data_IF_535236534747
#
_entry.id   IF_535236534747
#
_cell.length_a   1.000
_cell.length_b   1.000
_cell.length_c   1.000
_cell.angle_alpha   90.00
_cell.angle_beta   90.00
_cell.angle_gamma   90.00
#
_symmetry.space_group_name_H-M   'P 1'
#
loop_
_entity.id
_entity.type
_entity.pdbx_description
1 polymer ?
#
# COMPACT_ATOMS: atom_id res chain seq x y z
N UNK A 1 -3.86 17.97 27.65
CA UNK A 1 -3.00 17.59 27.84
C UNK A 1 -1.98 17.00 27.77
N UNK A 2 -0.72 17.87 28.52
CA UNK A 2 0.66 17.61 28.19
C UNK A 2 1.66 16.31 28.78
N UNK A 3 1.29 15.67 29.12
CA UNK A 3 1.56 14.28 29.77
C UNK A 3 0.82 13.02 29.46
N UNK A 4 1.53 12.04 28.69
CA UNK A 4 0.82 10.91 28.58
C UNK A 4 1.90 9.79 29.20
N UNK A 5 0.94 9.13 30.23
CA UNK A 5 1.60 7.75 30.73
C UNK A 5 1.63 6.57 29.96
N UNK A 6 2.77 6.19 29.26
CA UNK A 6 2.80 4.30 28.47
C UNK A 6 3.69 3.61 28.89
N UNK A 7 3.08 2.46 28.88
CA UNK A 7 3.92 1.37 29.34
C UNK A 7 4.25 0.15 28.78
N UNK A 8 5.14 -0.74 28.98
CA UNK A 8 5.38 -1.97 28.16
C UNK A 8 5.35 -2.72 28.97
N UNK A 9 5.15 -4.32 28.90
CA UNK A 9 5.20 -5.39 29.51
C UNK A 9 5.88 -6.67 28.69
N UNK A 10 7.13 -7.73 28.45
CA UNK A 10 7.22 -8.52 27.56
C UNK A 10 7.94 -9.58 28.98
N UNK A 11 7.51 -10.62 28.37
CA UNK A 11 8.08 -12.23 28.72
C UNK A 11 8.31 -13.08 27.45
N UNK A 12 9.49 -13.67 27.74
CA UNK A 12 9.91 -14.84 26.98
C UNK A 12 10.20 -15.92 28.60
N UNK A 13 10.00 -17.33 27.52
CA UNK A 13 10.17 -18.57 27.79
C UNK A 13 11.09 -19.34 27.16
N UNK A 14 11.89 -20.14 27.37
CA UNK A 14 12.86 -20.93 26.91
C UNK A 14 12.31 -22.63 27.01
N UNK A 15 11.80 -23.14 26.64
CA UNK A 15 11.15 -23.91 26.72
C UNK A 15 12.24 -25.41 26.43
N UNK A 16 12.97 -25.08 25.36
CA UNK A 16 14.01 -25.77 24.95
C UNK A 16 15.06 -26.15 25.92
N UNK A 17 14.81 -25.31 27.03
CA UNK A 17 16.02 -25.84 28.29
C UNK A 17 15.28 -26.06 29.77
N UNK A 18 13.96 -26.56 29.66
CA UNK A 18 13.25 -27.25 30.64
C UNK A 18 13.43 -28.66 30.47
N UNK A 19 13.53 -29.35 31.74
CA UNK A 19 14.11 -30.92 31.69
C UNK A 19 13.09 -31.70 31.05
N UNK A 20 12.10 -31.09 31.09
CA UNK A 20 10.97 -32.22 30.00
C UNK A 20 10.92 -32.27 29.01
N UNK A 21 12.35 -31.52 28.57
CA UNK A 21 12.77 -31.24 26.24
C UNK A 21 13.69 -32.23 25.91
N UNK A 22 14.64 -32.77 27.60
CA UNK A 22 15.57 -33.51 27.78
C UNK A 22 16.05 -34.19 26.46
N UNK A 23 14.93 -35.26 26.78
CA UNK A 23 14.83 -36.08 25.27
C UNK A 23 14.54 -35.88 24.01
N UNK A 24 14.17 -34.38 23.76
CA UNK A 24 13.70 -34.17 22.24
C UNK A 24 14.93 -33.31 21.60
N UNK A 25 15.78 -34.68 21.32
CA UNK A 25 17.16 -34.16 20.75
C UNK A 25 17.42 -33.39 19.40
N UNK A 26 16.15 -33.09 18.64
CA UNK A 26 15.72 -32.84 17.39
C UNK A 26 15.23 -31.27 17.52
N UNK A 27 14.74 -30.88 18.74
CA UNK A 27 14.61 -29.67 18.70
C UNK A 27 16.22 -28.72 19.68
N UNK A 28 16.67 -28.08 18.79
CA UNK A 28 17.95 -27.03 18.97
C UNK A 28 17.26 -25.94 20.10
N UNK A 29 16.64 -25.26 19.43
CA UNK A 29 15.39 -24.10 20.45
C UNK A 29 14.60 -23.97 19.92
N UNK A 30 13.63 -23.67 21.58
CA UNK A 30 12.21 -23.84 21.53
C UNK A 30 12.22 -22.70 22.30
N UNK A 31 11.53 -21.26 22.04
CA UNK A 31 11.37 -20.19 22.86
C UNK A 31 10.12 -19.36 22.04
N UNK A 32 9.18 -19.36 23.15
CA UNK A 32 7.91 -18.31 23.64
C UNK A 32 8.03 -16.90 23.85
N UNK A 33 8.08 -15.99 23.55
CA UNK A 33 7.76 -14.60 23.89
C UNK A 33 6.27 -13.87 23.20
N UNK A 34 6.04 -13.23 23.95
CA UNK A 34 5.20 -12.56 24.35
C UNK A 34 5.35 -10.68 24.92
N UNK A 35 4.96 -9.59 24.24
CA UNK A 35 4.63 -8.51 24.87
C UNK A 35 3.48 -7.58 24.43
N UNK A 36 3.38 -6.75 25.37
CA UNK A 36 1.99 -5.69 25.13
C UNK A 36 3.23 -4.55 25.50
N UNK A 37 2.51 -3.23 24.90
CA UNK A 37 3.22 -1.95 25.19
C UNK A 37 1.95 -1.04 24.47
N UNK A 38 2.12 0.29 24.74
CA UNK A 38 1.63 1.41 24.85
C UNK A 38 2.34 2.60 24.35
N UNK A 39 1.99 3.05 23.54
CA UNK A 39 3.28 4.05 22.56
C UNK A 39 2.58 5.59 22.61
N UNK A 40 3.07 6.58 22.86
CA UNK A 40 1.75 7.99 22.38
C UNK A 40 2.39 8.64 20.88
N UNK A 41 1.49 9.19 20.66
CA UNK A 41 1.95 10.19 19.74
C UNK A 41 1.06 11.90 20.10
N UNK A 42 1.47 12.65 19.70
CA UNK A 42 1.31 13.85 19.74
C UNK A 42 1.09 15.13 18.30
N UNK A 43 1.65 14.43 17.59
CA UNK A 43 1.89 15.20 16.38
C UNK A 43 0.63 15.68 15.74
N UNK A 44 0.22 16.65 15.51
CA UNK A 44 -0.69 17.46 14.78
C UNK A 44 -0.52 18.29 13.95
N UNK A 45 -0.78 17.77 12.61
CA UNK A 45 -0.54 19.05 11.78
C UNK A 45 -1.52 19.97 11.24
N UNK A 46 -0.92 20.99 10.58
CA UNK A 46 -2.01 21.97 10.24
C UNK A 46 -2.86 21.67 9.17
N UNK A 47 -3.74 22.20 8.93
CA UNK A 47 -4.99 21.67 7.82
C UNK A 47 -4.74 21.59 6.83
N UNK A 48 -3.95 22.90 6.34
CA UNK A 48 -3.50 23.58 4.76
C UNK A 48 -2.15 22.90 4.68
N UNK A 49 -1.34 22.32 5.71
CA UNK A 49 0.53 21.79 5.47
C UNK A 49 0.60 20.74 6.14
N UNK A 50 0.67 19.52 5.25
CA UNK A 50 1.09 18.57 6.54
C UNK A 50 2.85 18.34 7.16
N UNK A 51 2.96 19.42 6.53
CA UNK A 51 4.55 19.30 6.51
C UNK A 51 4.52 19.90 8.12
N UNK A 52 4.29 21.03 8.51
CA UNK A 52 4.31 21.82 9.56
C UNK A 52 3.27 21.44 10.99
N UNK A 53 4.06 21.14 12.28
CA UNK A 53 3.42 20.77 13.41
C UNK A 53 2.55 21.96 13.96
N UNK A 54 0.97 21.44 14.55
CA UNK A 54 0.57 22.61 15.49
C UNK A 54 0.77 22.33 16.71
N UNK A 55 1.98 22.98 17.23
CA UNK A 55 1.96 23.42 19.13
C UNK A 55 1.12 24.02 19.96
N UNK A 56 -0.29 24.45 19.26
CA UNK A 56 -1.19 25.03 20.14
C UNK A 56 -2.56 24.60 19.40
N UNK A 57 -2.83 23.09 19.19
CA UNK A 57 -4.07 22.92 18.80
C UNK A 57 -5.20 22.96 19.84
N UNK A 58 -4.93 22.86 21.10
CA UNK A 58 -5.91 23.82 22.30
C UNK A 58 -5.85 24.55 22.01
N UNK A 59 -5.91 26.08 21.42
CA UNK A 59 -6.11 27.05 21.92
C UNK A 59 -6.27 27.52 20.10
N UNK A 60 -7.70 28.54 20.86
CA UNK A 60 -8.09 28.77 19.32
C UNK A 60 -7.71 30.27 18.86
N UNK A 61 -6.96 30.39 17.65
CA UNK A 61 -5.60 31.17 17.61
C UNK A 61 -6.68 31.92 15.79
N UNK A 62 -6.14 33.05 16.24
CA UNK A 62 -6.75 34.24 15.27
C UNK A 62 -5.91 34.50 13.83
N UNK A 63 -7.10 34.28 12.94
CA UNK A 63 -5.52 35.17 12.01
C UNK A 63 -6.37 36.53 11.26
N UNK A 64 -5.10 37.36 11.37
CA UNK A 64 -5.37 38.66 11.31
C UNK A 64 -5.14 38.81 9.72
N UNK A 65 -5.86 40.20 9.41
CA UNK A 65 -5.83 41.12 7.65
C UNK A 65 -6.49 40.14 7.08
N UNK A 66 -7.73 39.54 7.14
CA UNK A 66 -8.63 38.75 6.59
C UNK A 66 -9.78 40.00 6.25
N UNK A 67 -9.47 41.25 5.68
CA UNK A 67 -10.38 42.06 5.58
C UNK A 67 -11.53 42.03 4.44
N UNK A 68 -12.58 42.31 4.74
CA UNK A 68 -14.30 43.17 4.31
C UNK A 68 -13.75 44.22 3.67
N UNK A 69 -13.49 44.42 2.19
CA UNK A 69 -13.31 45.74 1.67
C UNK A 69 -12.23 46.58 3.04
N UNK A 70 -12.08 47.69 3.10
CA UNK A 70 -11.68 48.52 3.96
C UNK A 70 -12.11 47.62 5.15
N UNK A 71 -12.53 47.04 6.22
CA UNK A 71 -13.34 46.94 7.31
C UNK A 71 -11.98 45.63 7.91
N UNK A 72 -11.55 45.74 8.83
CA UNK A 72 -10.19 45.09 9.50
C UNK A 72 -11.43 43.81 9.92
N UNK A 73 -10.55 42.43 9.40
CA UNK A 73 -11.76 41.70 10.05
C UNK A 73 -10.56 40.36 10.93
N UNK A 74 -11.40 39.26 11.41
CA UNK A 74 -10.74 38.45 12.42
C UNK A 74 -11.06 37.45 11.59
N UNK A 75 -10.60 35.96 11.88
CA UNK A 75 -11.22 34.86 11.49
C UNK A 75 -10.02 34.05 12.42
N UNK A 76 -11.15 32.73 12.55
CA UNK A 76 -10.46 31.73 13.48
C UNK A 76 -10.79 30.17 12.69
N UNK A 77 -9.37 29.58 12.15
CA UNK A 77 -9.65 28.31 11.27
C UNK A 77 -10.26 27.65 12.08
N UNK A 78 -9.90 27.56 13.08
CA UNK A 78 -10.20 25.78 14.07
C UNK A 78 -10.67 26.51 15.66
N UNK A 79 -11.35 25.52 15.91
CA UNK A 79 -11.65 25.94 17.38
C UNK A 79 -11.06 24.98 18.32
N UNK A 80 -10.79 25.68 19.77
CA UNK A 80 -10.06 24.48 20.63
C UNK A 80 -10.47 24.10 21.19
N UNK A 81 -9.62 22.98 21.53
CA UNK A 81 -10.08 21.43 21.73
C UNK A 81 -9.04 20.76 23.50
N UNK A 82 -10.07 21.94 24.46
CA UNK A 82 -9.09 21.71 25.80
C UNK A 82 -9.05 20.15 26.02
N UNK A 83 -9.90 19.62 25.82
CA UNK A 83 -9.80 17.72 25.63
C UNK A 83 -9.17 16.72 24.83
N UNK A 84 -8.02 17.40 24.33
CA UNK A 84 -7.28 16.83 23.03
C UNK A 84 -6.05 16.19 24.06
N UNK A 85 -6.05 14.93 23.97
CA UNK A 85 -5.27 13.37 24.35
C UNK A 85 -3.79 13.30 23.23
N UNK A 86 -3.27 12.55 23.80
CA UNK A 86 -2.17 11.74 23.04
C UNK A 86 -3.16 10.40 22.47
N UNK A 87 -2.74 10.47 21.15
CA UNK A 87 -3.22 9.25 20.30
C UNK A 87 -2.02 8.01 20.68
N UNK A 88 -2.96 7.01 21.19
CA UNK A 88 -2.15 5.67 21.72
C UNK A 88 -2.41 4.87 21.16
N UNK A 89 -1.23 3.87 20.49
CA UNK A 89 -0.69 3.03 19.31
C UNK A 89 -0.74 1.77 20.84
N UNK A 90 -1.32 0.76 20.51
CA UNK A 90 -1.39 -0.65 21.87
C UNK A 90 -0.75 -1.45 20.37
N UNK A 91 0.44 -1.62 21.09
CA UNK A 91 0.97 -2.99 20.42
C UNK A 91 0.96 -4.37 21.41
N UNK A 92 0.25 -5.55 20.87
CA UNK A 92 0.74 -6.95 21.07
C UNK A 92 1.38 -7.95 20.01
N UNK A 93 2.12 -8.80 20.55
CA UNK A 93 2.43 -9.66 19.99
C UNK A 93 3.28 -10.65 20.23
N UNK A 94 2.91 -11.46 19.67
CA UNK A 94 3.23 -13.52 20.88
C UNK A 94 4.05 -14.48 19.74
N UNK A 95 5.21 -14.25 19.53
CA UNK A 95 5.95 -15.31 18.99
C UNK A 95 6.76 -16.16 19.41
N UNK A 96 6.53 -17.41 18.42
CA UNK A 96 7.25 -18.65 18.68
C UNK A 96 8.60 -18.88 17.90
N UNK A 97 9.66 -18.95 18.70
CA UNK A 97 11.33 -18.79 17.90
C UNK A 97 11.40 -20.62 17.76
N UNK A 98 12.14 -21.11 16.91
CA UNK A 98 12.13 -22.73 16.89
C UNK A 98 13.55 -22.56 16.33
N UNK A 99 14.32 -23.67 16.77
CA UNK A 99 15.43 -24.37 16.17
C UNK A 99 15.34 -25.79 15.84
N UNK A 100 15.57 -26.49 14.63
CA UNK A 100 15.23 -28.04 14.28
C UNK A 100 16.06 -28.44 13.50
N UNK A 101 16.89 -29.92 13.86
CA UNK A 101 17.33 -30.60 13.44
C UNK A 101 18.62 -30.11 12.92
N UNK A 102 19.31 -29.23 13.81
CA UNK A 102 20.74 -28.53 13.61
C UNK A 102 20.88 -28.11 12.32
N UNK A 103 19.52 -27.18 11.57
CA UNK A 103 19.48 -27.34 9.95
C UNK A 103 17.97 -25.95 9.81
N UNK A 104 16.93 -26.08 11.03
CA UNK A 104 15.83 -25.30 10.40
C UNK A 104 15.83 -23.91 11.77
N UNK A 105 15.88 -23.31 11.16
CA UNK A 105 15.63 -22.32 12.06
C UNK A 105 14.35 -21.02 11.60
N UNK A 106 13.76 -20.64 12.47
CA UNK A 106 12.19 -19.84 11.86
C UNK A 106 11.26 -19.29 13.39
N UNK A 107 11.20 -18.34 12.75
CA UNK A 107 9.90 -17.65 13.83
C UNK A 107 8.91 -17.46 13.14
N UNK A 108 7.78 -17.68 14.09
CA UNK A 108 5.82 -17.25 13.56
C UNK A 108 5.52 -16.37 14.77
N UNK A 109 5.82 -15.07 14.65
CA UNK A 109 5.20 -14.06 14.84
C UNK A 109 3.72 -13.61 14.77
N UNK A 110 2.18 -13.43 15.13
CA UNK A 110 1.12 -12.70 15.53
C UNK A 110 1.33 -11.76 16.38
N UNK A 111 0.96 -10.30 15.43
CA UNK A 111 1.12 -9.12 16.04
C UNK A 111 -0.25 -8.54 15.93
N UNK A 112 -0.59 -7.71 16.90
CA UNK A 112 -1.85 -6.97 16.80
C UNK A 112 -1.27 -5.18 17.14
N UNK A 113 -1.73 -4.24 16.15
CA UNK A 113 -1.22 -2.87 16.39
C UNK A 113 -2.25 -1.92 16.32
N UNK A 114 -2.92 -1.43 17.25
CA UNK A 114 -4.19 -0.86 17.11
C UNK A 114 -4.14 0.71 17.77
N UNK A 115 -4.35 1.95 17.03
CA UNK A 115 -4.00 2.64 17.18
C UNK A 115 -5.27 3.42 17.81
N UNK A 116 -5.62 4.10 18.80
CA UNK A 116 -6.85 4.69 19.42
C UNK A 116 -6.76 5.83 19.90
N UNK A 117 -8.07 6.32 19.76
CA UNK A 117 -7.67 8.19 19.84
C UNK A 117 -7.42 9.01 19.12
N UNK A 118 -7.10 8.06 17.68
CA UNK A 118 -6.51 9.46 16.25
C UNK A 118 -7.12 10.49 16.58
N UNK A 119 -6.16 11.65 16.25
CA UNK A 119 -6.54 13.15 15.67
C UNK A 119 -6.93 12.52 14.33
N UNK A 120 -8.04 13.42 14.64
CA UNK A 120 -8.91 13.50 13.48
C UNK A 120 -9.61 15.24 13.17
N UNK A 121 -9.54 16.02 11.76
CA UNK A 121 -10.06 17.36 11.79
C UNK A 121 -11.52 16.80 11.43
N UNK A 122 -12.40 17.15 12.68
CA UNK A 122 -13.90 16.90 12.34
C UNK A 122 -14.31 18.01 11.89
N UNK A 123 -14.66 17.61 10.09
CA UNK A 123 -15.78 19.37 9.59
C UNK A 123 -17.03 19.41 10.76
N UNK A 124 -16.91 20.79 10.72
CA UNK A 124 -18.24 21.08 11.25
C UNK A 124 -19.11 22.28 10.94
N UNK A 125 -20.72 22.06 10.79
CA UNK A 125 -21.59 22.93 10.21
C UNK A 125 -20.80 24.27 9.93
N UNK A 126 -21.08 24.85 8.92
CA UNK A 126 -20.67 26.43 8.40
C UNK A 126 -21.21 27.55 9.49
N UNK A 127 -22.61 26.74 10.08
CA UNK A 127 -23.09 28.00 11.29
C UNK A 127 -22.50 28.19 12.77
N UNK A 128 -21.25 26.86 12.86
CA UNK A 128 -20.76 27.34 13.78
C UNK A 128 -19.47 28.30 13.81
N UNK A 129 -19.17 28.93 12.65
CA UNK A 129 -18.07 30.11 12.32
C UNK A 129 -16.82 29.32 12.03
N UNK A 130 -16.63 27.91 12.23
CA UNK A 130 -14.98 27.71 12.10
C UNK A 130 -15.36 26.58 11.06
N UNK A 131 -14.47 26.02 10.23
CA UNK A 131 -14.55 24.86 9.35
C UNK A 131 -14.26 23.47 10.08
N UNK A 132 -13.18 23.28 11.01
CA UNK A 132 -13.21 22.00 11.54
C UNK A 132 -12.98 21.90 12.85
N UNK A 133 -12.88 21.10 13.33
CA UNK A 133 -12.19 21.16 15.44
C UNK A 133 -11.40 19.72 15.15
N UNK A 134 -10.19 20.08 15.88
CA UNK A 134 -9.34 18.90 15.87
C UNK A 134 -9.90 17.65 17.40
N UNK A 135 -10.04 16.32 16.73
CA UNK A 135 -11.08 15.61 17.96
C UNK A 135 -10.10 14.21 18.13
N UNK A 136 -9.63 13.94 19.14
CA UNK A 136 -9.84 12.19 19.60
C UNK A 136 -10.30 11.02 18.98
N UNK A 137 -10.99 11.23 18.11
CA UNK A 137 -12.22 10.37 17.46
C UNK A 137 -11.69 9.25 16.48
N UNK A 138 -11.75 8.31 16.46
CA UNK A 138 -11.29 7.29 15.90
C UNK A 138 -10.39 6.03 16.04
N UNK A 139 -10.22 4.73 15.10
CA UNK A 139 -9.52 3.62 15.57
C UNK A 139 -9.53 2.61 14.33
N UNK A 140 -8.04 2.54 14.48
CA UNK A 140 -7.44 1.58 13.56
C UNK A 140 -6.92 0.52 13.90
N UNK A 141 -6.80 -0.43 13.08
CA UNK A 141 -6.06 -1.49 13.59
C UNK A 141 -5.15 -2.59 12.15
N UNK A 142 -4.07 -2.93 12.78
CA UNK A 142 -3.27 -3.75 12.04
C UNK A 142 -3.08 -4.78 12.69
N UNK A 143 -3.14 -5.95 12.45
CA UNK A 143 -2.93 -7.44 12.51
C UNK A 143 -2.46 -8.11 11.68
N UNK A 144 -2.09 -9.15 11.86
CA UNK A 144 -1.12 -10.16 11.14
C UNK A 144 -0.23 -11.11 11.74
N UNK A 145 0.28 -12.01 10.82
CA UNK A 145 0.68 -13.05 10.81
C UNK A 145 2.56 -12.83 10.00
N UNK A 146 3.51 -13.29 11.04
CA UNK A 146 4.96 -12.88 10.14
C UNK A 146 5.50 -14.10 10.59
N UNK A 147 6.20 -15.06 9.10
CA UNK A 147 7.41 -15.72 9.22
C UNK A 147 8.79 -15.55 8.89
N UNK A 148 8.99 -16.30 8.95
CA UNK A 148 10.85 -15.91 9.04
C UNK A 148 10.94 -17.37 9.04
N UNK A 149 11.78 -18.01 8.01
CA UNK A 149 12.60 -19.45 8.02
C UNK A 149 13.76 -19.51 7.39
N UNK A 150 14.45 -19.97 7.70
CA UNK A 150 16.11 -20.51 7.27
C UNK A 150 16.36 -21.99 7.34
N UNK A 151 16.86 -22.02 6.65
CA UNK A 151 17.05 -23.88 5.98
C UNK A 151 18.06 -24.37 5.26
N UNK A 152 19.01 -25.01 6.24
CA UNK A 152 20.30 -25.33 5.72
C UNK A 152 19.79 -26.43 4.72
N UNK A 153 19.95 -26.59 3.17
CA UNK A 153 19.24 -27.76 2.75
C UNK A 153 20.45 -29.01 2.60
N UNK A 154 21.59 -27.87 2.37
CA UNK A 154 22.44 -28.87 2.02
C UNK A 154 23.94 -28.47 2.69
N UNK A 155 24.66 -29.55 3.49
CA UNK A 155 25.74 -28.72 3.75
C UNK A 155 27.13 -30.08 3.85
N UNK A 156 28.31 -30.22 3.03
CA UNK A 156 29.06 -30.88 2.74
C UNK A 156 30.77 -30.10 2.75
N UNK A 157 31.31 -30.68 2.41
CA UNK A 157 32.88 -30.42 2.64
C UNK A 157 32.49 -29.01 1.21
N UNK A 158 31.83 -29.39 -0.17
CA UNK A 158 32.74 -28.42 -0.92
C UNK A 158 31.26 -27.83 -1.55
N UNK A 159 29.98 -28.24 -0.65
CA UNK A 159 28.60 -27.87 -1.08
C UNK A 159 28.10 -27.38 0.11
N UNK A 160 27.64 -26.15 0.05
CA UNK A 160 26.22 -25.42 0.67
C UNK A 160 25.54 -24.73 0.60
N UNK A 161 24.32 -25.03 0.78
CA UNK A 161 23.27 -24.61 0.00
C UNK A 161 22.49 -23.89 1.56
N UNK A 162 21.82 -22.73 2.15
CA UNK A 162 20.99 -22.63 2.45
C UNK A 162 19.69 -21.87 1.37
N UNK A 163 18.16 -21.47 2.17
CA UNK A 163 17.12 -20.65 1.87
C UNK A 163 16.43 -20.87 2.61
N UNK A 164 16.32 -19.15 2.34
CA UNK A 164 15.72 -18.13 3.74
C UNK A 164 14.52 -17.61 2.86
N UNK A 165 13.27 -17.88 3.82
CA UNK A 165 12.09 -17.28 3.24
C UNK A 165 11.62 -16.31 4.26
N UNK A 166 10.78 -15.51 4.62
CA UNK A 166 9.63 -14.61 4.82
C UNK A 166 8.13 -13.96 4.48
N UNK A 167 7.52 -14.31 5.04
CA UNK A 167 6.19 -13.59 4.71
C UNK A 167 5.28 -12.79 5.75
N UNK A 168 4.64 -11.93 5.77
CA UNK A 168 4.27 -11.15 6.64
C UNK A 168 2.66 -10.87 5.66
N UNK A 169 1.67 -11.72 6.29
CA UNK A 169 0.45 -11.34 6.37
C UNK A 169 -0.84 -10.52 6.88
N UNK A 170 -1.09 -9.23 6.21
CA UNK A 170 -1.34 -8.57 6.86
C UNK A 170 -2.77 -7.82 6.83
N UNK A 171 -3.37 -7.38 7.54
CA UNK A 171 -5.33 -6.90 7.45
C UNK A 171 -5.01 -5.85 8.46
N UNK A 172 -5.56 -4.87 7.87
CA UNK A 172 -5.70 -3.48 8.04
C UNK A 172 -7.30 -3.08 7.97
N UNK A 173 -7.86 -2.42 9.07
CA UNK A 173 -8.73 -2.38 9.34
C UNK A 173 -9.67 -0.76 10.32
N UNK A 174 -10.32 0.24 9.84
CA UNK A 174 -10.87 1.11 10.64
C UNK A 174 -11.82 0.92 11.63
N UNK A 175 -11.32 0.11 12.72
CA UNK A 175 -12.36 -0.02 13.56
C UNK A 175 -13.28 1.04 14.36
N UNK A 176 -13.43 2.32 14.29
CA UNK A 176 -14.28 3.24 14.65
C UNK A 176 -14.02 4.72 14.00
N UNK A 177 -14.91 5.32 13.26
CA UNK A 177 -14.83 6.25 12.82
C UNK A 177 -15.75 7.65 13.77
N UNK A 178 -15.54 8.72 13.42
CA UNK A 178 -16.73 9.83 14.10
C UNK A 178 -18.44 9.56 13.89
N UNK A 179 -19.01 9.58 15.17
CA UNK A 179 -20.03 9.68 15.21
C UNK A 179 -21.14 9.93 13.90
N UNK A 180 -20.76 11.27 13.42
CA UNK A 180 -21.00 12.03 12.40
C UNK A 180 -20.71 11.21 11.32
N UNK A 181 -19.36 10.55 11.12
CA UNK A 181 -19.52 9.69 9.33
C UNK A 181 -19.25 8.31 9.71
N UNK A 182 -19.74 7.85 10.83
CA UNK A 182 -20.13 6.47 10.72
C UNK A 182 -21.03 6.00 9.37
N UNK A 183 -22.51 6.18 9.11
CA UNK A 183 -23.20 5.86 8.37
C UNK A 183 -22.74 5.96 6.97
N UNK A 184 -22.12 7.22 6.15
CA UNK A 184 -21.51 7.81 5.08
C UNK A 184 -19.93 7.24 4.50
N UNK A 185 -19.52 7.34 6.12
CA UNK A 185 -17.54 7.26 5.85
C UNK A 185 -17.16 8.77 5.30
N UNK A 186 -16.01 8.21 4.81
CA UNK A 186 -15.06 9.35 4.47
C UNK A 186 -14.78 9.43 3.74
N UNK A 187 -14.55 10.03 2.65
CA UNK A 187 -13.95 9.62 1.09
C UNK A 187 -13.21 10.90 1.31
N UNK A 188 -12.00 10.77 0.72
CA UNK A 188 -10.58 11.08 0.15
C UNK A 188 -10.20 10.77 -0.57
N UNK A 189 -9.93 11.77 -1.96
CA UNK A 189 -9.31 11.24 -3.39
C UNK A 189 -10.06 10.00 -4.19
N UNK A 190 -9.59 9.00 -4.06
CA UNK A 190 -9.87 7.93 -4.77
C UNK A 190 -10.40 6.69 -3.78
N UNK A 191 -10.02 7.45 -2.60
CA UNK A 191 -10.82 6.00 -1.66
C UNK A 191 -11.84 6.69 -0.36
N UNK A 192 -12.32 5.59 0.33
CA UNK A 192 -13.18 6.08 1.79
C UNK A 192 -13.11 4.84 2.64
N UNK A 193 -13.00 6.22 3.85
CA UNK A 193 -12.78 5.16 5.02
C UNK A 193 -14.06 4.81 5.36
N UNK A 194 -14.34 3.71 5.92
CA UNK A 194 -15.43 3.18 6.31
C UNK A 194 -15.15 1.96 7.40
N UNK A 195 -15.89 2.26 8.09
CA UNK A 195 -16.00 1.10 9.56
C UNK A 195 -15.71 -0.52 9.17
N UNK A 196 -14.86 -1.41 9.40
CA UNK A 196 -14.73 -2.97 8.81
C UNK A 196 -13.65 -2.92 7.64
N UNK A 197 -13.45 -1.73 6.86
CA UNK A 197 -12.71 -1.64 6.00
C UNK A 197 -11.67 -1.35 6.04
N UNK A 198 -10.35 -1.38 5.03
CA UNK A 198 -9.10 -0.74 5.30
C UNK A 198 -9.38 0.93 4.74
N UNK A 199 -7.78 1.32 4.89
CA UNK A 199 -8.00 2.92 5.19
C UNK A 199 -7.22 3.18 4.04
N UNK A 200 -6.70 1.98 3.20
CA UNK A 200 -5.93 1.70 1.51
C UNK A 200 -7.09 1.80 1.22
N UNK A 201 -8.66 1.39 1.25
CA UNK A 201 -9.56 0.74 0.25
C UNK A 201 -10.21 1.60 -0.99
N UNK A 202 -9.92 1.14 -2.21
CA UNK A 202 -10.43 2.14 -3.12
C UNK A 202 -11.86 2.06 -2.81
N UNK A 203 -12.37 3.37 -3.71
CA UNK A 203 -13.86 4.14 -3.93
C UNK A 203 -13.90 4.71 -5.40
N UNK A 204 -14.19 3.66 -6.26
CA UNK A 204 -14.09 3.81 -7.61
C UNK A 204 -15.66 3.57 -8.22
N UNK A 205 -15.88 4.92 -9.34
CA UNK A 205 -16.82 4.59 -9.89
C UNK A 205 -16.54 2.98 -10.55
N UNK A 206 -17.55 2.32 -11.13
CA UNK A 206 -17.67 0.90 -11.83
C UNK A 206 -17.39 0.91 -13.09
N UNK A 207 -16.74 0.86 -14.13
CA UNK A 207 -16.60 0.35 -14.94
C UNK A 207 -16.94 -0.86 -15.40
N UNK A 208 -18.01 -1.09 -16.69
CA UNK A 208 -17.96 -2.16 -17.33
C UNK A 208 -17.58 -2.50 -18.41
N UNK A 209 -17.45 -2.18 -19.00
CA UNK A 209 -16.59 -2.02 -20.22
C UNK A 209 -16.70 -1.42 -21.15
N UNK A 210 -16.39 -1.46 -22.58
CA UNK A 210 -16.83 -0.88 -23.90
C UNK A 210 -18.04 -1.86 -24.82
N UNK A 211 -18.97 -0.79 -25.14
CA UNK A 211 -20.44 -0.95 -26.07
C UNK A 211 -19.67 -1.63 -27.49
N UNK A 212 -19.82 -2.42 -27.92
CA UNK A 212 -19.62 -3.34 -29.43
C UNK A 212 -20.18 -2.30 -30.33
N UNK A 213 -21.16 -2.25 -30.06
CA UNK A 213 -22.75 -1.06 -30.85
C UNK A 213 -22.30 0.17 -31.31
N UNK A 214 -21.47 0.91 -30.32
CA UNK A 214 -20.93 2.15 -30.57
C UNK A 214 -19.87 3.02 -29.91
N UNK A 215 -19.28 1.75 -29.48
CA UNK A 215 -17.76 2.46 -28.82
C UNK A 215 -17.65 3.29 -27.55
N UNK A 216 -18.78 3.36 -27.10
CA UNK A 216 -18.79 3.62 -25.75
C UNK A 216 -18.42 3.11 -24.97
N UNK A 217 -18.23 4.14 -23.55
CA UNK A 217 -17.73 2.89 -22.43
C UNK A 217 -18.62 3.50 -21.63
N UNK A 218 -19.02 2.26 -20.80
CA UNK A 218 -19.88 1.94 -20.07
C UNK A 218 -19.47 1.30 -18.52
N UNK A 219 -20.57 2.12 -17.89
CA UNK A 219 -20.21 2.27 -16.24
C UNK A 219 -21.71 1.66 -15.60
N UNK A 220 -21.16 1.02 -14.39
CA UNK A 220 -22.61 0.52 -13.51
C UNK A 220 -23.39 1.54 -13.21
N UNK A 221 -24.84 1.74 -13.71
CA UNK A 221 -25.60 3.09 -13.17
C UNK A 221 -25.80 2.56 -11.66
N UNK A 222 -25.85 4.34 -11.03
CA UNK A 222 -25.92 4.47 -9.99
C UNK A 222 -27.60 5.03 -9.38
N UNK A 223 -28.69 3.39 -9.28
CA UNK A 223 -29.98 3.33 -9.47
C UNK A 223 -30.59 4.25 -8.00
N UNK A 224 -29.35 4.13 -6.93
CA UNK A 224 -30.04 4.69 -5.42
C UNK A 224 -29.74 6.01 -5.61
N UNK A 225 -28.59 6.61 -6.37
CA UNK A 225 -28.42 8.20 -5.82
C UNK A 225 -29.64 8.91 -7.11
N UNK A 226 -29.79 8.36 -8.49
CA UNK A 226 -30.51 8.85 -9.43
C UNK A 226 -31.99 8.68 -9.77
N UNK A 227 -32.46 8.11 -8.72
CA UNK A 227 -33.98 8.31 -8.83
C UNK A 227 -34.47 8.81 -7.90
N UNK A 228 -36.01 9.34 -7.97
CA UNK A 228 -36.58 10.25 -7.17
C UNK A 228 -37.18 9.15 -6.19
N UNK A 229 -37.69 10.05 -5.13
CA UNK A 229 -38.58 8.94 -3.69
C UNK A 229 -39.38 8.08 -3.88
N UNK A 230 -39.94 8.26 -5.72
CA UNK A 230 -41.44 7.47 -6.31
C UNK A 230 -40.29 6.42 -7.44
N UNK A 231 -39.24 6.51 -7.20
CA UNK A 231 -38.49 5.47 -8.18
C UNK A 231 -38.10 5.68 -9.38
N UNK A 232 -38.61 6.72 -9.37
CA UNK A 232 -38.54 7.29 -11.51
C UNK A 232 -37.46 8.00 -11.62
N UNK A 233 -36.59 7.46 -12.54
CA UNK A 233 -34.98 8.36 -13.11
C UNK A 233 -35.71 9.28 -13.88
N UNK A 234 -34.79 10.07 -13.54
CA UNK A 234 -35.18 11.58 -14.53
C UNK A 234 -34.93 11.55 -15.99
N UNK A 235 -36.09 11.90 -16.81
CA UNK A 235 -35.69 12.01 -18.01
C UNK A 235 -34.22 12.25 -18.82
N UNK A 236 -33.47 13.41 -18.46
CA UNK A 236 -32.04 13.22 -19.09
C UNK A 236 -31.16 12.02 -18.32
N UNK A 237 -31.23 11.88 -17.32
CA UNK A 237 -30.72 10.40 -17.21
C UNK A 237 -30.93 9.19 -17.95
N UNK A 238 -32.35 9.03 -18.34
CA UNK A 238 -32.82 7.98 -19.21
C UNK A 238 -31.85 7.58 -20.47
N UNK A 239 -31.76 8.81 -21.29
CA UNK A 239 -31.08 9.10 -22.24
C UNK A 239 -29.70 8.83 -22.39
N UNK A 240 -29.17 8.43 -21.20
CA UNK A 240 -27.78 8.27 -20.91
C UNK A 240 -27.48 6.74 -20.96
N UNK A 241 -28.86 6.02 -20.23
CA UNK A 241 -28.47 4.42 -19.93
C UNK A 241 -28.80 3.74 -20.76
N UNK A 242 -28.12 2.43 -20.81
CA UNK A 242 -27.88 1.32 -21.73
C UNK A 242 -28.20 0.08 -20.99
N UNK A 243 -28.93 -0.70 -21.41
CA UNK A 243 -29.51 -2.23 -20.69
C UNK A 243 -28.92 -3.28 -21.67
N UNK A 244 -27.73 -3.70 -21.11
CA UNK A 244 -26.81 -5.17 -21.86
C UNK A 244 -26.78 -6.34 -20.62
N UNK A 245 -27.06 -7.08 -21.17
CA UNK A 245 -26.61 -8.45 -20.55
C UNK A 245 -27.69 -8.91 -18.91
N UNK A 246 -28.59 -8.10 -18.99
CA UNK A 246 -28.90 -8.05 -17.42
C UNK A 246 -28.80 -6.94 -16.88
N UNK A 247 -28.18 -6.03 -17.31
CA UNK A 247 -27.64 -4.92 -16.14
C UNK A 247 -28.05 -3.53 -16.64
N UNK A 248 -28.48 -2.54 -15.52
CA UNK A 248 -28.76 -1.32 -16.37
C UNK A 248 -27.42 -0.37 -16.19
N UNK A 249 -26.99 -0.12 -17.49
CA UNK A 249 -25.41 0.90 -17.46
C UNK A 249 -26.18 2.29 -17.89
N UNK A 250 -24.64 2.69 -18.02
CA UNK A 250 -25.05 4.16 -18.25
C UNK A 250 -23.46 4.85 -19.30
N UNK A 251 -23.95 5.22 -20.10
CA UNK A 251 -22.27 5.96 -20.67
C UNK A 251 -21.94 7.60 -20.26
N UNK A 252 -22.28 7.69 -18.95
CA UNK A 252 -22.11 9.14 -18.18
C UNK A 252 -21.73 8.75 -16.75
N UNK A 253 -20.10 9.02 -16.64
CA UNK A 253 -19.45 8.95 -15.78
C UNK A 253 -20.01 9.40 -14.84
N UNK A 254 -21.07 10.79 -14.64
CA UNK A 254 -21.22 11.56 -13.47
C UNK A 254 -22.51 10.60 -12.86
N UNK A 255 -22.82 9.24 -13.79
CA UNK A 255 -24.42 7.92 -13.13
C UNK A 255 -24.05 7.13 -12.50
N UNK A 256 -22.77 6.77 -12.55
CA UNK A 256 -21.69 5.53 -12.23
C UNK A 256 -21.93 5.71 -11.04
N UNK A 257 -22.21 3.95 -10.58
CA UNK A 257 -21.86 3.56 -8.91
C UNK A 257 -20.78 3.59 -8.80
N UNK A 258 -20.21 4.20 -7.91
CA UNK A 258 -19.22 3.75 -6.80
C UNK A 258 -19.29 2.99 -5.82
N UNK A 259 -18.36 1.74 -5.69
CA UNK A 259 -18.29 0.36 -4.70
C UNK A 259 -17.19 0.71 -3.95
N UNK A 260 -16.59 -0.07 -3.32
CA UNK A 260 -15.28 -0.55 -2.40
C UNK A 260 -14.52 -1.52 -4.08
N UNK A 261 -13.29 -1.39 -4.21
CA UNK A 261 -12.69 -1.76 -5.45
C UNK A 261 -11.53 -2.37 -4.70
N UNK A 262 -11.22 -2.85 -4.09
CA UNK A 262 -10.52 -3.79 -3.12
C UNK A 262 -9.06 -2.82 -2.79
N UNK A 263 -8.05 -2.86 -2.00
CA UNK A 263 -7.55 -2.60 -1.24
C UNK A 263 -5.76 -2.02 -1.78
N UNK A 264 -5.34 -1.05 -1.53
CA UNK A 264 -3.65 -1.38 -1.84
C UNK A 264 -2.72 -1.92 -1.12
N UNK A 265 -3.55 -2.17 0.13
CA UNK A 265 -2.61 -2.84 1.29
C UNK A 265 -2.21 -4.60 0.18
N UNK A 266 -1.35 -5.29 0.35
CA UNK A 266 -1.22 -6.03 0.19
C UNK A 266 -1.19 -7.58 1.13
N UNK A 267 -2.51 -8.84 0.76
CA UNK A 267 -2.25 -9.86 1.25
C UNK A 267 -1.04 -10.48 2.05
N UNK A 268 -0.14 -10.35 1.70
CA UNK A 268 1.36 -10.97 1.74
C UNK A 268 2.19 -10.23 0.84
N UNK A 269 3.29 -10.14 1.87
CA UNK A 269 4.39 -9.95 1.10
C UNK A 269 5.62 -10.29 2.21
N UNK A 270 6.81 -10.38 1.07
CA UNK A 270 7.77 -10.67 1.41
C UNK A 270 9.49 -10.53 0.65
N UNK A 271 10.02 -11.76 1.16
CA UNK A 271 11.38 -12.04 0.40
C UNK A 271 11.72 -13.59 0.65
N UNK A 272 12.59 -13.94 -0.19
CA UNK A 272 12.97 -15.18 -0.50
C UNK A 272 14.54 -14.88 -1.03
N UNK A 273 15.27 -15.65 -0.16
CA UNK A 273 16.94 -16.01 -0.21
C UNK A 273 17.24 -17.01 -0.52
N UNK A 274 18.27 -17.52 -1.38
CA UNK A 274 19.23 -18.64 -2.19
C UNK A 274 20.62 -18.53 -1.75
N UNK A 275 21.33 -19.15 -0.97
CA UNK A 275 22.68 -18.98 -0.82
C UNK A 275 23.15 -20.26 -1.47
N UNK A 276 24.19 -20.45 -2.37
CA UNK A 276 24.74 -21.73 -2.92
C UNK A 276 26.26 -21.56 -2.50
N UNK A 277 26.85 -22.09 -1.71
CA UNK A 277 28.42 -21.71 -2.11
C UNK A 277 28.85 -23.05 -2.38
N UNK A 278 29.95 -23.52 -3.64
CA UNK A 278 30.53 -24.21 -3.96
C UNK A 278 32.01 -24.19 -4.68
N UNK A 279 33.05 -24.75 -3.91
CA UNK A 279 34.10 -24.78 -3.02
C UNK A 279 34.96 -23.58 -3.10
N UNK A 280 35.22 -22.51 -4.14
CA UNK A 280 35.91 -21.21 -4.07
C UNK A 280 34.60 -20.59 -4.48
N UNK A 281 33.70 -21.03 -4.81
CA UNK A 281 32.54 -20.01 -5.96
C UNK A 281 31.30 -20.06 -4.76
N UNK A 282 30.97 -18.73 -4.44
CA UNK A 282 29.52 -18.17 -3.93
C UNK A 282 28.45 -17.47 -4.89
N UNK A 283 27.63 -17.80 -4.48
CA UNK A 283 26.02 -17.69 -5.24
C UNK A 283 25.10 -16.99 -4.46
N UNK A 284 24.60 -15.76 -4.43
CA UNK A 284 23.41 -15.43 -3.34
C UNK A 284 22.93 -14.68 -4.37
N UNK A 285 21.54 -15.16 -3.99
CA UNK A 285 20.12 -14.21 -4.62
C UNK A 285 19.09 -13.86 -3.72
N UNK A 286 18.61 -12.80 -3.87
CA UNK A 286 17.59 -11.96 -3.14
C UNK A 286 16.40 -11.80 -3.87
N UNK A 287 15.64 -12.14 -3.53
CA UNK A 287 13.66 -12.07 -4.26
C UNK A 287 13.20 -11.05 -2.93
N UNK A 288 12.35 -9.93 -3.61
CA UNK A 288 11.23 -9.87 -2.96
C UNK A 288 9.94 -9.81 -3.74
N UNK A 289 8.68 -9.83 -2.98
CA UNK A 289 7.13 -10.20 -3.57
C UNK A 289 6.18 -9.39 -2.81
N UNK A 290 5.27 -9.27 -3.31
CA UNK A 290 4.05 -8.49 -2.97
C UNK A 290 2.69 -9.00 -3.60
N UNK A 291 1.46 -10.14 -2.66
CA UNK A 291 0.33 -10.40 -3.68
C UNK A 291 -0.76 -9.66 -3.11
N UNK A 292 -1.89 -9.49 -3.90
CA UNK A 292 -3.34 -9.26 -2.94
C UNK A 292 -3.25 -8.05 -3.34
N UNK A 293 -2.42 -6.92 -3.48
CA UNK A 293 -2.60 -5.65 -3.44
C UNK A 293 -3.09 -5.27 -4.71
N UNK A 294 -3.95 -3.72 -4.53
CA UNK A 294 -4.26 -2.92 -6.19
C UNK A 294 -3.46 -1.61 -5.84
N UNK A 295 -3.14 -1.31 -7.48
CA UNK A 295 -2.80 -0.14 -7.93
C UNK A 295 -3.89 0.69 -8.59
N UNK A 296 -4.52 1.99 -8.19
CA UNK A 296 -4.68 2.61 -9.27
C UNK A 296 -3.60 3.41 -10.30
N UNK A 297 -3.24 2.74 -11.62
CA UNK A 297 -2.51 3.35 -12.36
C UNK A 297 -3.13 4.70 -13.05
N UNK A 298 -2.60 6.08 -12.50
CA UNK A 298 -2.52 7.02 -12.95
C UNK A 298 -1.86 7.31 -14.00
N UNK A 299 -0.83 6.86 -13.83
CA UNK A 299 0.35 7.13 -15.21
C UNK A 299 0.02 6.58 -16.67
N UNK A 300 -0.87 5.46 -16.51
CA UNK A 300 -1.42 4.85 -17.97
C UNK A 300 -2.39 5.37 -17.94
N UNK A 301 -3.29 5.88 -16.98
CA UNK A 301 -4.87 6.38 -17.16
C UNK A 301 -4.58 7.96 -18.20
N UNK A 302 -3.06 8.79 -17.31
CA UNK A 302 -2.81 10.02 -18.67
C UNK A 302 -2.48 9.98 -20.02
N UNK A 303 -1.58 7.99 -20.12
CA UNK A 303 -0.82 7.88 -21.26
C UNK A 303 -2.39 7.44 -22.36
N UNK A 304 -3.43 7.05 -21.73
CA UNK A 304 -4.41 6.83 -22.36
C UNK A 304 -5.72 7.74 -22.99
N UNK A 305 -5.51 8.90 -22.05
CA UNK A 305 -6.31 9.67 -22.86
C UNK A 305 -5.55 10.49 -24.29
N UNK A 306 -6.96 10.57 -24.79
CA UNK A 306 -6.46 11.54 -26.42
C UNK A 306 -5.95 13.08 -26.35
N UNK A 307 -6.59 13.30 -25.00
CA UNK A 307 -5.54 14.74 -24.81
C UNK A 307 -5.48 15.75 -25.43
N UNK A 308 -3.97 16.83 -25.36
CA UNK A 308 -4.01 18.16 -26.31
C UNK A 308 -2.45 17.54 -27.45
N UNK A 309 -2.50 18.09 -27.82
CA UNK A 309 -1.38 17.80 -29.24
C UNK A 309 -0.30 18.35 -28.24
N UNK A 310 0.50 17.41 -28.33
CA UNK A 310 1.94 17.46 -28.15
C UNK A 310 2.66 16.34 -26.76
N UNK A 311 1.30 15.60 -26.19
CA UNK A 311 1.38 14.80 -25.34
C UNK A 311 1.62 13.31 -25.59
N UNK A 312 2.55 12.51 -25.23
CA UNK A 312 2.91 11.49 -25.38
C UNK A 312 1.57 10.09 -24.94
N UNK A 313 0.92 9.33 -25.60
CA UNK A 313 -0.01 8.59 -25.65
C UNK A 313 0.52 7.33 -25.60
N UNK A 314 0.10 6.15 -24.79
CA UNK A 314 -0.02 4.62 -25.14
C UNK A 314 -0.41 4.43 -26.80
N UNK A 315 0.53 3.22 -27.28
CA UNK A 315 0.06 2.25 -27.83
C UNK A 315 -1.04 1.54 -28.18
N UNK A 316 -1.40 1.71 -26.91
CA UNK A 316 -2.61 0.76 -26.82
C UNK A 316 -3.71 1.30 -27.13
N UNK A 317 -3.95 2.56 -27.70
CA UNK A 317 -5.41 3.80 -28.15
C UNK A 317 -5.55 2.90 -29.44
N UNK A 318 -4.08 2.04 -30.51
CA UNK A 318 -4.60 1.59 -31.69
C UNK A 318 -5.87 0.44 -31.67
N UNK A 319 -5.83 -0.02 -30.29
CA UNK A 319 -6.98 -0.81 -30.33
C UNK A 319 -8.41 -0.30 -29.57
N UNK A 320 -8.53 1.10 -29.59
CA UNK A 320 -9.92 1.71 -29.67
C UNK A 320 -10.88 0.96 -30.89
N UNK A 321 -12.36 1.21 -30.39
CA UNK A 321 -13.26 0.81 -31.19
C UNK A 321 -13.20 1.71 -32.46
N UNK A 322 -13.57 1.16 -33.31
CA UNK A 322 -13.71 1.44 -34.94
C UNK A 322 -14.76 1.02 -35.70
N UNK A 323 -15.41 0.08 -35.39
CA UNK A 323 -16.79 -0.98 -36.04
C UNK A 323 -17.37 -1.21 -35.15
N UNK A 324 -18.99 -1.15 -35.71
CA UNK A 324 -19.65 -2.53 -34.78
C UNK A 324 -19.50 -3.50 -34.72
N UNK A 325 -19.73 -4.29 -33.33
CA UNK A 325 -19.37 -5.44 -33.28
C UNK A 325 -17.67 -5.32 -32.66
N UNK A 326 -17.02 -4.56 -33.00
CA UNK A 326 -15.98 -5.19 -32.61
C UNK A 326 -15.48 -5.23 -31.11
N UNK A 327 -14.88 -6.22 -30.45
CA UNK A 327 -14.54 -6.34 -28.92
C UNK A 327 -13.17 -5.82 -28.74
N UNK A 328 -13.42 -5.08 -27.71
CA UNK A 328 -12.13 -4.07 -27.15
C UNK A 328 -12.68 -3.65 -25.73
N UNK A 329 -11.02 -3.26 -25.12
CA UNK A 329 -11.14 -2.79 -23.77
C UNK A 329 -10.97 -0.83 -24.17
N UNK A 330 -10.58 -0.63 -25.02
CA UNK A 330 -10.37 0.90 -25.15
C UNK A 330 -11.27 1.40 -26.18
N UNK A 331 -12.17 2.31 -25.59
CA UNK A 331 -13.56 2.85 -26.13
C UNK A 331 -13.11 3.69 -27.71
N UNK A 332 -14.07 3.98 -28.16
CA UNK A 332 -13.98 4.61 -29.44
C UNK A 332 -12.98 6.15 -29.33
N UNK A 333 -12.69 6.85 -30.12
CA UNK A 333 -11.72 8.02 -29.75
C UNK A 333 -12.53 9.00 -29.94
N UNK A 334 -12.90 10.43 -29.58
CA UNK A 334 -13.65 10.85 -29.51
C UNK A 334 -13.02 12.47 -29.23
N UNK A 335 -13.30 12.98 -29.53
CA UNK A 335 -12.70 14.73 -29.23
C UNK A 335 -13.96 15.61 -28.94
N UNK A 336 -15.01 14.68 -28.74
CA UNK A 336 -16.54 15.19 -27.59
C UNK A 336 -15.68 15.56 -26.51
N UNK A 337 -15.72 16.59 -25.48
CA UNK A 337 -15.40 16.36 -24.21
C UNK A 337 -15.87 15.75 -23.22
N UNK A 338 -17.40 15.47 -23.33
CA UNK A 338 -18.56 14.63 -22.14
C UNK A 338 -18.31 13.19 -22.57
N UNK A 339 -17.48 12.91 -24.02
CA UNK A 339 -17.25 11.95 -24.10
C UNK A 339 -15.77 11.39 -23.52
N UNK A 340 -14.84 12.29 -23.88
CA UNK A 340 -13.48 11.93 -23.17
C UNK A 340 -13.20 12.17 -21.75
N UNK A 341 -14.41 13.03 -21.15
CA UNK A 341 -14.29 13.05 -19.68
C UNK A 341 -14.82 11.89 -19.29
N UNK A 342 -16.06 11.02 -19.91
CA UNK A 342 -16.58 9.76 -19.46
C UNK A 342 -15.36 8.50 -19.63
N UNK A 343 -14.28 8.39 -20.74
CA UNK A 343 -13.77 7.98 -20.97
C UNK A 343 -12.12 7.27 -20.34
N UNK A 344 -11.49 8.83 -20.19
CA UNK A 344 -9.97 9.15 -19.59
C UNK A 344 -9.75 10.28 -19.20
N UNK A 345 -10.67 10.83 -18.57
CA UNK A 345 -9.84 11.69 -16.98
C UNK A 345 -10.39 11.73 -15.93
N UNK A 346 -11.36 9.90 -15.79
CA UNK A 346 -12.20 9.80 -14.89
C UNK A 346 -11.77 8.70 -13.79
N UNK A 347 -11.25 8.78 -12.46
CA UNK A 347 -10.65 7.78 -11.86
C UNK A 347 -12.20 6.87 -12.01
N UNK A 348 -11.83 5.37 -12.53
CA UNK A 348 -12.65 4.50 -12.25
C UNK A 348 -12.02 2.65 -11.68
N UNK A 349 -12.50 2.07 -12.36
CA UNK A 349 -11.92 0.44 -11.91
C UNK A 349 -11.13 0.15 -13.16
N UNK A 350 -11.86 0.85 -14.53
CA UNK A 350 -10.53 0.54 -15.47
C UNK A 350 -9.49 0.92 -15.14
N UNK A 351 -8.75 1.59 -14.24
CA UNK A 351 -7.33 2.44 -14.16
C UNK A 351 -6.97 1.06 -13.24
N UNK A 352 -7.97 0.53 -12.09
CA UNK A 352 -7.57 -0.19 -11.31
C UNK A 352 -6.39 -1.74 -11.75
N UNK A 353 -5.73 -1.86 -11.54
CA UNK A 353 -5.26 -3.33 -11.64
C UNK A 353 -4.29 -3.56 -10.68
N UNK A 354 -3.90 -5.18 -10.69
CA UNK A 354 -2.89 -5.82 -9.54
C UNK A 354 -1.89 -5.34 -9.17
N UNK A 355 -1.68 -5.13 -8.08
CA UNK A 355 0.34 -4.44 -7.37
C UNK A 355 1.07 -5.45 -7.07
N UNK A 356 0.33 -7.25 -7.92
CA UNK A 356 1.38 -8.50 -7.69
C UNK A 356 2.78 -8.12 -8.31
N UNK A 357 3.88 -8.50 -7.76
CA UNK A 357 5.24 -8.14 -8.41
C UNK A 357 5.93 -9.08 -7.72
N UNK A 358 7.02 -10.35 -8.51
CA UNK A 358 7.99 -10.85 -8.06
C UNK A 358 9.31 -10.23 -8.22
N UNK A 359 10.54 -9.14 -7.67
CA UNK A 359 11.55 -8.73 -7.96
C UNK A 359 12.72 -9.65 -7.72
N UNK A 360 13.70 -10.34 -8.96
CA UNK A 360 15.31 -9.94 -8.64
C UNK A 360 15.47 -8.97 -7.74
N UNK A 361 15.89 -8.73 -6.72
CA UNK A 361 16.67 -7.47 -5.52
C UNK A 361 17.81 -7.44 -6.10
N UNK A 362 18.63 -8.82 -5.82
CA UNK A 362 20.17 -8.73 -5.97
C UNK A 362 20.36 -10.22 -6.42
N UNK A 363 21.50 -10.21 -7.50
CA UNK A 363 22.27 -11.67 -7.47
C UNK A 363 23.51 -11.33 -7.81
N UNK A 364 24.65 -11.99 -6.43
CA UNK A 364 26.00 -11.93 -6.15
C UNK A 364 26.36 -13.03 -6.61
N UNK A 365 27.33 -13.21 -7.55
CA UNK A 365 28.42 -14.21 -7.94
C UNK A 365 29.98 -13.60 -7.10
N UNK A 366 30.52 -14.41 -6.19
CA UNK A 366 31.95 -14.29 -5.79
C UNK A 366 32.84 -15.33 -6.14
N UNK A 367 33.51 -15.17 -5.98
CA UNK A 367 35.69 -15.86 -6.31
C UNK A 367 35.89 -16.06 -5.18
N UNK A 368 36.29 -16.71 -3.77
CA UNK A 368 37.44 -16.89 -3.37
C UNK A 368 38.55 -17.27 -4.21
N UNK A 369 39.51 -16.12 -4.07
CA UNK A 369 41.05 -16.90 -4.68
C UNK A 369 41.43 -18.08 -3.59
N UNK A 370 42.23 -19.13 -4.14
CA UNK A 370 43.04 -19.88 -2.99
C UNK A 370 44.43 -19.29 -2.50
N UNK A 371 44.67 -20.40 -1.68
CA UNK A 371 45.47 -20.00 -0.82
C UNK A 371 46.59 -20.20 -1.53
N UNK A 372 46.80 -21.01 -2.87
CA UNK A 372 48.10 -21.15 -3.22
C UNK A 372 48.48 -20.02 -4.28
N UNK A 373 47.70 -18.93 -4.79
CA UNK A 373 48.04 -17.92 -5.11
C UNK A 373 48.34 -16.58 -3.92
N UNK A 374 47.26 -16.61 -2.95
CA UNK A 374 47.48 -15.89 -2.22
C UNK A 374 48.63 -15.76 -1.09
N UNK A 375 49.47 -17.02 -1.04
CA UNK A 375 50.72 -16.84 -0.15
C UNK A 375 52.21 -16.63 -0.89
N UNK A 376 51.60 -16.74 -2.18
CA UNK A 376 53.03 -15.88 -3.45
C UNK A 376 52.56 -14.39 -3.07
N UNK A 377 51.94 -13.46 -2.96
CA UNK A 377 51.74 -12.24 -3.08
C UNK A 377 51.77 -11.49 -1.31
N UNK A 378 51.65 -12.38 -0.21
CA UNK A 378 52.11 -12.66 1.00
C UNK A 378 50.37 -11.70 1.09
N UNK A 379 48.86 -11.93 0.90
CA UNK A 379 48.07 -11.98 0.99
C UNK A 379 47.07 -12.79 2.06
N UNK A 380 46.44 -12.42 2.95
CA UNK A 380 45.99 -13.55 3.64
C UNK A 380 44.30 -13.96 2.91
N UNK A 381 43.84 -12.75 2.42
CA UNK A 381 42.31 -13.20 1.51
C UNK A 381 42.52 -12.61 0.59
N UNK A 382 41.41 -12.91 -0.70
CA UNK A 382 41.19 -11.77 -1.56
C UNK A 382 39.83 -12.59 -2.44
N UNK A 383 38.97 -11.57 -2.15
CA UNK A 383 37.64 -12.23 -2.93
C UNK A 383 36.99 -11.12 -3.93
N UNK A 384 36.82 -11.67 -5.02
CA UNK A 384 36.16 -11.08 -6.49
C UNK A 384 35.13 -11.33 -6.65
N UNK A 385 33.86 -10.17 -6.27
CA UNK A 385 32.89 -10.26 -6.92
C UNK A 385 31.86 -9.56 -7.58
N UNK A 386 30.93 -10.34 -8.40
CA UNK A 386 29.97 -9.00 -9.69
C UNK A 386 28.79 -9.16 -9.12
N UNK A 387 27.84 -8.28 -8.80
CA UNK A 387 27.06 -8.21 -7.83
C UNK A 387 25.77 -7.16 -9.64
N UNK A 388 24.22 -7.70 -9.96
CA UNK A 388 23.38 -6.94 -10.26
C UNK A 388 22.84 -6.61 -9.94
N UNK A 389 21.75 -5.23 -9.61
CA UNK A 389 20.44 -5.36 -8.82
C UNK A 389 19.40 -4.75 -9.85
N UNK A 390 17.80 -5.60 -9.55
CA UNK A 390 16.77 -4.86 -10.10
C UNK A 390 17.06 -5.83 -11.59
N UNK A 391 17.03 -6.65 -11.37
CA UNK A 391 17.50 -7.55 -13.21
C UNK A 391 16.25 -7.82 -13.82
N UNK A 392 15.05 -7.67 -12.95
CA UNK A 392 13.82 -8.29 -13.90
C UNK A 392 12.70 -8.25 -12.31
N UNK A 393 11.38 -7.51 -12.76
CA UNK A 393 10.22 -7.48 -12.26
C UNK A 393 9.03 -8.16 -12.63
N UNK A 394 8.62 -9.06 -12.61
CA UNK A 394 7.52 -9.38 -12.76
C UNK A 394 6.54 -8.46 -11.88
N UNK A 395 5.23 -8.30 -12.98
CA UNK A 395 4.46 -7.32 -13.21
C UNK A 395 3.09 -7.25 -13.70
N UNK A 396 2.16 -6.76 -13.19
CA UNK A 396 1.16 -6.85 -14.13
C UNK A 396 1.07 -5.81 -15.51
N UNK A 397 1.77 -4.47 -15.40
CA UNK A 397 2.01 -4.00 -16.65
C UNK A 397 3.38 -3.59 -17.04
N UNK A 398 4.14 -3.20 -17.89
CA UNK A 398 5.16 -2.81 -18.22
C UNK A 398 5.09 -0.82 -18.36
N UNK A 399 5.93 -0.58 -17.31
CA UNK A 399 5.99 0.80 -16.75
C UNK A 399 5.55 0.98 -15.72
N UNK A 400 4.81 0.16 -14.78
CA UNK A 400 4.01 0.23 -13.48
C UNK A 400 5.36 0.09 -12.93
N UNK A 401 5.54 0.76 -11.72
CA UNK A 401 6.08 0.32 -10.82
C UNK A 401 5.41 0.50 -8.97
N UNK A 402 4.96 -0.73 -8.96
CA UNK A 402 4.13 -1.53 -7.78
C UNK A 402 5.05 -0.89 -6.29
N UNK A 403 6.17 -1.09 -6.26
CA UNK A 403 6.67 -0.59 -5.01
C UNK A 403 7.06 0.38 -4.83
N UNK A 404 6.73 1.91 -5.83
CA UNK A 404 6.96 3.08 -5.70
C UNK A 404 6.52 4.28 -4.30
N UNK A 405 4.76 3.46 -4.20
CA UNK A 405 3.97 3.95 -3.50
C UNK A 405 3.14 3.20 -2.60
N UNK A 406 3.12 2.90 -1.02
CA UNK A 406 2.54 2.70 0.04
C UNK A 406 0.76 2.67 -0.67
N UNK A 407 0.77 3.71 -1.02
CA UNK A 407 -1.06 4.03 -0.89
C UNK A 407 -1.98 3.80 -2.13
N UNK A 408 -0.91 3.17 -2.89
CA UNK A 408 -1.60 2.29 -3.76
C UNK A 408 -1.73 3.31 -5.35
N UNK A 409 -1.25 4.86 -5.34
CA UNK A 409 -1.97 5.05 -6.52
C UNK A 409 -0.41 5.60 -7.45
N UNK A 410 0.20 5.33 -8.54
CA UNK A 410 1.17 5.93 -9.73
C UNK A 410 1.01 7.03 -10.36
N UNK A 411 2.00 7.61 -9.88
CA UNK A 411 2.52 8.97 -10.59
C UNK A 411 3.71 9.03 -11.19
N UNK A 412 3.97 8.78 -12.42
CA UNK A 412 4.94 9.05 -13.33
C UNK A 412 6.54 8.31 -12.78
N UNK A 413 6.51 7.48 -11.79
CA UNK A 413 7.49 7.20 -10.86
C UNK A 413 8.17 6.36 -11.64
N UNK A 414 9.70 6.69 -11.77
CA UNK A 414 10.41 5.74 -12.33
C UNK A 414 10.79 4.17 -11.91
N UNK A 415 11.44 3.57 -12.74
CA UNK A 415 11.09 2.06 -12.38
C UNK A 415 12.82 1.94 -11.53
N UNK A 416 12.95 1.26 -10.61
CA UNK A 416 14.01 0.80 -10.25
C UNK A 416 15.37 0.64 -11.33
N UNK A 417 16.90 1.28 -11.19
CA UNK A 417 17.47 0.98 -11.80
C UNK A 417 18.11 -0.48 -11.98
N UNK A 418 19.16 -1.01 -13.23
CA UNK A 418 19.24 -1.88 -13.08
C UNK A 418 21.19 -1.57 -12.77
N UNK A 419 21.58 -1.97 -11.54
CA UNK A 419 23.26 -1.55 -11.92
C UNK A 419 24.02 -2.97 -11.42
N UNK A 420 25.20 -2.49 -11.83
CA UNK A 420 26.17 -3.78 -12.19
C UNK A 420 27.55 -3.14 -11.05
N UNK A 421 28.16 -4.05 -10.44
CA UNK A 421 28.65 -3.89 -9.58
C UNK A 421 29.90 -5.01 -9.54
N UNK A 422 31.49 -4.29 -9.94
CA UNK A 422 31.92 -5.33 -9.50
C UNK A 422 33.11 -5.19 -8.11
N UNK A 423 33.43 -5.77 -7.41
CA UNK A 423 34.10 -5.32 -6.12
C UNK A 423 35.09 -6.33 -6.11
N UNK A 424 36.07 -6.06 -5.36
CA UNK A 424 37.19 -6.81 -5.24
C UNK A 424 37.71 -6.31 -3.63
N UNK A 425 37.72 -7.46 -2.46
CA UNK A 425 37.99 -7.48 -1.17
C UNK A 425 39.32 -7.84 -0.89
N UNK A 426 39.95 -7.41 -0.63
CA UNK A 426 41.62 -8.12 0.10
C UNK A 426 41.61 -7.55 2.06
N UNK A 427 42.57 -8.85 2.07
CA UNK A 427 42.82 -8.75 3.86
C UNK A 427 44.09 -9.01 3.28
N UNK A 428 44.84 -8.33 4.58
CA UNK A 428 46.37 -8.60 4.24
C UNK A 428 46.86 -8.94 5.63
#
# INVERSE_FOLDING_TARGET
NRWGNFWSFGASWRISQEDFMENLTWVDNLKLRASYGETGNDAIYYTDDDTQQDYYPYQTLYNLGINNGLEAGLYFPTMANNNLKWETQVSTDVALEFGLFGRLNGTVEFFRKASRDLLFNVSQPLSSGVEKIVQNIGKVRNQGVEIDLNYQVLKSKDWKLSVGANATFINNKVTRLPDANRKDGIIKDSKKLMEGHSIYEFWLRQWWGVNPDNGDGLYIFDAENNTDANGNIKDAVKKKLVEKDGQVLTNSYSYAKYDFSGSAVPKVYGGFNINLSYKAFDLSTVFSYSLGGKVLDSSYRGLMDVGEFGYAMSPDLHNAWTTPGQITDVPRLDNNSGHATSIGQSYSTRWLTNANYLNLRTVTLAYNLPKSILNVINIKSARVNVSAENLFMLKARQGLNPQANYAGVSYNEYMPAKNFTIGLNVSF
#
